data_IF_351776330102
#
_entry.id   IF_351776330102
#
_cell.length_a   1.000
_cell.length_b   1.000
_cell.length_c   1.000
_cell.angle_alpha   90.00
_cell.angle_beta   90.00
_cell.angle_gamma   90.00
#
_symmetry.space_group_name_H-M   'P 1'
#
loop_
_entity.id
_entity.type
_entity.pdbx_description
1 polymer ?
#
# COMPACT_ATOMS: atom_id res chain seq x y z
N UNK A 1 -6.27 -7.36 -16.42
CA UNK A 1 -6.16 -6.04 -16.97
C UNK A 1 -7.43 -5.63 -17.35
N UNK A 2 -8.42 -4.71 -16.49
CA UNK A 2 -9.52 -3.87 -16.17
C UNK A 2 -9.40 -2.76 -17.17
N UNK A 3 -10.23 -3.34 -18.12
CA UNK A 3 -11.13 -2.19 -19.59
C UNK A 3 -11.01 -0.95 -18.78
N UNK A 4 -10.75 0.33 -19.15
CA UNK A 4 -10.88 1.38 -19.08
C UNK A 4 -9.81 1.98 -17.33
N UNK A 5 -9.19 1.28 -16.98
CA UNK A 5 -8.44 2.29 -16.04
C UNK A 5 -7.29 3.41 -16.79
N UNK A 6 -7.50 4.37 -16.36
CA UNK A 6 -6.65 5.43 -16.48
C UNK A 6 -5.28 5.20 -15.88
N UNK A 7 -4.05 5.64 -16.05
CA UNK A 7 -2.94 5.30 -15.02
C UNK A 7 -2.89 7.15 -14.07
N UNK A 8 -2.30 5.96 -13.12
CA UNK A 8 -2.50 6.73 -12.03
C UNK A 8 -1.13 7.55 -11.65
N UNK A 9 -0.57 8.99 -11.70
CA UNK A 9 0.60 9.42 -11.13
C UNK A 9 0.73 9.08 -10.14
N UNK A 10 1.80 8.37 -9.43
CA UNK A 10 2.76 8.14 -8.20
C UNK A 10 3.67 8.95 -8.09
N UNK A 11 3.52 9.86 -6.56
CA UNK A 11 2.77 9.45 -5.41
C UNK A 11 1.44 10.01 -5.53
N UNK A 12 0.47 8.73 -5.29
CA UNK A 12 -1.07 8.91 -5.52
C UNK A 12 -1.55 9.09 -4.19
N UNK A 13 -2.26 10.21 -3.93
CA UNK A 13 -3.27 10.43 -2.37
C UNK A 13 -4.61 11.21 -2.86
N UNK A 14 -5.60 10.43 -1.93
CA UNK A 14 -6.47 10.64 -2.12
C UNK A 14 -7.55 10.85 -0.90
N UNK A 15 -8.50 11.41 -0.86
CA UNK A 15 -9.36 11.70 0.51
C UNK A 15 -10.70 10.14 -0.04
N UNK A 16 -10.33 9.29 0.75
CA UNK A 16 -11.82 8.00 0.98
C UNK A 16 -12.87 8.54 1.84
N UNK A 17 -14.06 8.43 1.67
CA UNK A 17 -14.82 7.87 2.55
C UNK A 17 -14.70 6.96 3.51
N UNK A 18 -15.02 6.71 4.81
CA UNK A 18 -15.15 6.01 5.81
C UNK A 18 -15.51 4.28 5.06
N UNK A 19 -14.61 3.61 5.27
CA UNK A 19 -14.20 2.42 4.66
C UNK A 19 -15.46 1.62 5.95
N UNK A 20 -15.92 0.55 5.40
CA UNK A 20 -16.52 0.24 6.35
C UNK A 20 -16.34 -1.50 6.02
N UNK A 21 -16.94 -2.26 7.19
CA UNK A 21 -16.76 -3.86 6.61
C UNK A 21 -17.45 -4.02 5.90
N UNK A 22 -16.51 -4.96 5.35
CA UNK A 22 -17.36 -5.72 3.67
C UNK A 22 -17.13 -5.34 2.42
N UNK A 23 -16.29 -3.49 2.78
CA UNK A 23 -16.44 -2.66 1.43
C UNK A 23 -14.62 -4.13 1.27
N UNK A 24 -13.95 -3.34 0.02
CA UNK A 24 -13.03 -3.55 -0.61
C UNK A 24 -12.37 -2.87 -1.11
N UNK A 25 -10.84 -2.35 -0.79
CA UNK A 25 -10.06 -1.51 -1.67
C UNK A 25 -9.24 -2.16 -2.90
N UNK A 26 -9.33 -2.09 -4.27
CA UNK A 26 -8.60 -2.90 -5.17
C UNK A 26 -7.65 -1.95 -5.74
N UNK A 27 -6.15 -2.53 -5.68
CA UNK A 27 -5.30 -2.09 -6.56
C UNK A 27 -4.08 -2.62 -7.09
N UNK A 28 -4.48 -2.32 -8.68
CA UNK A 28 -3.41 -3.11 -9.38
C UNK A 28 -2.94 -2.01 -10.32
N UNK A 29 -1.74 -2.21 -11.07
CA UNK A 29 -0.96 -1.72 -12.02
C UNK A 29 0.19 -2.66 -12.16
N UNK A 30 0.91 -1.91 -12.83
CA UNK A 30 2.69 -2.17 -13.00
C UNK A 30 3.46 -2.26 -12.23
N UNK A 31 4.89 -3.29 -11.52
CA UNK A 31 5.66 -2.78 -10.34
C UNK A 31 6.48 -2.06 -11.57
N UNK A 32 7.27 -0.44 -11.36
CA UNK A 32 8.57 -0.43 -12.18
C UNK A 32 9.18 -1.25 -12.36
N UNK A 33 10.32 -1.72 -13.41
CA UNK A 33 10.95 -2.85 -13.34
C UNK A 33 12.56 -2.24 -12.40
N UNK A 34 12.85 -1.23 -11.92
CA UNK A 34 14.21 -0.47 -10.86
C UNK A 34 13.41 -0.52 -9.47
N UNK A 35 12.24 -1.04 -9.09
CA UNK A 35 11.61 -0.65 -7.95
C UNK A 35 12.16 -1.70 -6.92
N UNK A 36 12.44 -0.31 -5.77
CA UNK A 36 12.93 -1.55 -4.55
C UNK A 36 12.08 -0.99 -3.01
N UNK A 37 10.95 -0.53 -3.54
CA UNK A 37 9.96 -0.69 -3.18
C UNK A 37 8.52 -0.32 -3.61
N UNK A 38 7.23 -0.53 -2.91
CA UNK A 38 5.71 -0.49 -2.75
C UNK A 38 5.43 0.26 -2.39
N UNK A 39 4.82 1.35 -1.68
CA UNK A 39 4.06 1.20 -0.12
C UNK A 39 2.53 1.72 -0.26
N UNK A 40 1.29 1.22 0.38
CA UNK A 40 0.59 1.60 0.41
C UNK A 40 -0.13 2.17 1.91
N UNK A 41 -0.01 3.26 2.35
CA UNK A 41 -0.88 3.15 3.18
C UNK A 41 -2.31 3.78 3.71
N UNK A 42 -3.31 3.77 4.48
CA UNK A 42 -4.37 4.32 4.87
C UNK A 42 -4.27 4.85 5.92
N UNK A 43 -4.43 6.55 5.87
CA UNK A 43 -3.98 7.45 6.39
C UNK A 43 -4.90 8.07 7.30
N UNK A 44 -4.80 7.99 8.27
CA UNK A 44 -5.65 8.59 9.51
C UNK A 44 -5.60 10.44 9.95
N UNK A 45 -6.28 11.52 9.55
CA UNK A 45 -6.29 12.86 10.52
C UNK A 45 -4.94 13.65 9.44
N UNK A 46 -4.28 12.66 8.57
CA UNK A 46 -3.30 13.75 7.81
C UNK A 46 -3.29 13.10 6.57
N UNK A 47 -2.65 13.21 5.63
CA UNK A 47 -2.36 13.02 4.25
C UNK A 47 -0.41 12.33 4.25
N UNK A 48 -0.05 12.43 5.00
CA UNK A 48 1.32 11.72 5.51
C UNK A 48 1.54 11.13 6.93
N UNK A 49 2.18 10.39 6.83
CA UNK A 49 2.66 9.13 8.09
C UNK A 49 3.46 10.51 8.82
N UNK A 50 3.35 10.17 10.21
CA UNK A 50 3.92 11.09 11.16
C UNK A 50 3.51 12.36 12.06
N UNK A 51 2.62 13.16 10.93
CA UNK A 51 2.04 14.17 10.90
C UNK A 51 0.29 13.60 11.32
N UNK A 52 -0.16 12.51 10.81
CA UNK A 52 -1.15 12.20 11.12
C UNK A 52 -0.89 10.54 11.91
N UNK A 53 -2.03 9.48 11.82
CA UNK A 53 -1.52 8.10 11.61
C UNK A 53 -1.63 7.45 10.70
N UNK A 54 -0.85 5.90 10.37
CA UNK A 54 -1.21 5.14 9.44
C UNK A 54 -1.64 3.94 9.97
N UNK A 55 -3.24 3.78 9.80
CA UNK A 55 -3.79 2.40 10.37
C UNK A 55 -3.43 1.26 9.49
N UNK A 56 -3.00 1.17 8.59
CA UNK A 56 -2.20 0.05 7.96
C UNK A 56 -1.38 0.97 6.76
N UNK A 57 -0.45 0.27 6.97
CA UNK A 57 1.13 0.47 5.92
C UNK A 57 1.16 -1.23 5.49
N UNK A 58 1.46 -0.59 4.56
CA UNK A 58 2.06 -2.46 3.25
C UNK A 58 2.85 -1.92 2.53
N UNK A 59 4.22 -2.22 2.70
CA UNK A 59 5.70 -1.55 2.00
C UNK A 59 5.85 -3.34 1.58
N UNK A 60 5.68 -3.61 -0.07
CA UNK A 60 6.07 -4.47 -0.36
C UNK A 60 8.03 -4.27 -0.91
N UNK A 61 8.45 -4.69 0.34
CA UNK A 61 9.89 -4.88 -0.13
C UNK A 61 10.55 -5.35 -0.94
N UNK A 62 10.80 -5.59 -2.21
CA UNK A 62 11.48 -6.37 -3.08
C UNK A 62 13.42 -6.56 -2.98
N UNK A 63 14.01 -5.96 -2.21
CA UNK A 63 14.91 -6.53 -1.97
C UNK A 63 15.25 -7.16 -0.85
N UNK A 64 14.35 -7.43 0.29
CA UNK A 64 13.97 -8.34 1.18
C UNK A 64 13.09 -9.49 0.77
N UNK A 65 12.66 -9.49 -0.03
CA UNK A 65 11.56 -10.28 -0.88
C UNK A 65 10.66 -10.54 0.47
N UNK A 66 10.02 -9.84 1.16
CA UNK A 66 9.24 -9.28 1.95
C UNK A 66 8.03 -8.23 1.42
N UNK A 67 6.73 -8.80 2.08
CA UNK A 67 5.63 -8.12 2.31
C UNK A 67 5.70 -7.25 4.00
N UNK A 68 6.25 -6.35 3.95
CA UNK A 68 6.23 -5.52 5.68
C UNK A 68 4.83 -5.26 6.01
N UNK A 69 3.74 -5.43 6.59
CA UNK A 69 2.56 -4.81 7.51
C UNK A 69 3.10 -4.16 8.75
N UNK A 70 2.08 -2.92 8.80
CA UNK A 70 2.57 -2.16 9.87
C UNK A 70 1.13 -1.51 10.66
N UNK A 71 1.54 -0.91 11.83
CA UNK A 71 0.63 0.12 11.87
C UNK A 71 1.31 1.66 12.44
N UNK A 72 1.20 2.69 12.34
CA UNK A 72 1.86 4.19 12.68
C UNK A 72 1.11 4.88 13.94
N UNK A 73 0.70 4.92 14.91
CA UNK A 73 -0.10 4.96 15.89
C UNK A 73 0.61 5.95 17.24
N UNK A 74 -0.05 7.06 17.49
CA UNK A 74 0.36 7.50 18.97
C UNK A 74 1.95 7.97 18.47
N UNK A 75 2.75 8.08 16.64
CA UNK A 75 3.67 8.43 16.80
C UNK A 75 4.91 7.47 16.61
N UNK A 76 5.09 6.26 17.19
CA UNK A 76 5.43 5.00 17.26
C UNK A 76 4.79 3.56 16.16
N UNK A 77 5.68 2.99 15.16
CA UNK A 77 5.41 1.85 14.81
C UNK A 77 5.35 0.89 15.73
N UNK A 78 4.37 0.17 15.13
CA UNK A 78 4.04 -1.82 16.24
C UNK A 78 4.88 -1.83 15.72
N UNK A 79 4.60 -3.57 16.20
CA UNK A 79 5.72 -4.86 15.06
C UNK A 79 5.16 -4.87 13.99
N UNK A 80 6.40 -5.08 13.32
CA UNK A 80 6.25 -5.54 11.96
C UNK A 80 5.53 -6.73 11.51
N UNK A 81 4.31 -7.38 11.01
CA UNK A 81 4.06 -8.50 10.57
C UNK A 81 4.54 -8.51 8.94
N UNK A 82 5.06 -9.72 9.04
CA UNK A 82 5.52 -9.90 7.79
C UNK A 82 5.33 -11.16 6.67
N UNK A 83 5.00 -10.93 5.33
CA UNK A 83 4.81 -12.62 4.66
C UNK A 83 5.35 -12.35 3.39
N UNK A 84 5.61 -13.37 3.00
CA UNK A 84 6.47 -14.08 1.37
C UNK A 84 5.62 -12.92 -0.21
N UNK A 85 6.84 -12.32 -0.15
CA UNK A 85 6.75 -11.49 -1.74
C UNK A 85 6.49 -12.36 -2.87
N UNK A 86 5.10 -12.20 -3.30
CA UNK A 86 4.66 -12.70 -4.72
C UNK A 86 5.09 -12.37 -5.76
N UNK A 87 4.80 -11.04 -5.89
CA UNK A 87 5.72 -10.09 -6.82
C UNK A 87 6.86 -10.11 -7.42
N UNK A 88 7.43 -9.78 -8.43
CA UNK A 88 8.79 -8.98 -9.25
C UNK A 88 8.24 -7.60 -10.10
N UNK A 89 9.80 -6.84 -9.44
CA UNK A 89 10.03 -5.78 -10.35
C UNK A 89 9.65 -5.96 -11.90
N UNK A 90 8.89 -5.18 -12.31
CA UNK A 90 8.26 -5.24 -14.34
C UNK A 90 7.03 -5.66 -14.46
N UNK A 91 6.88 -6.43 -13.16
CA UNK A 91 5.41 -7.49 -13.08
C UNK A 91 4.05 -6.55 -13.33
N UNK A 92 3.21 -6.73 -13.40
CA UNK A 92 1.74 -6.43 -12.64
C UNK A 92 1.52 -7.07 -11.46
N UNK A 93 0.46 -6.80 -11.01
CA UNK A 93 0.46 -6.76 -9.69
C UNK A 93 -1.21 -6.05 -9.22
N UNK A 94 -2.16 -7.41 -8.55
CA UNK A 94 -3.30 -6.80 -8.06
C UNK A 94 -3.31 -7.42 -6.49
N UNK A 95 -3.42 -6.51 -5.76
CA UNK A 95 -3.83 -6.22 -4.36
C UNK A 95 -4.83 -5.77 -3.96
N UNK A 96 -5.65 -6.40 -3.00
CA UNK A 96 -7.06 -6.46 -2.44
C UNK A 96 -7.08 -6.39 -0.91
N UNK A 97 -7.35 -5.13 -0.43
CA UNK A 97 -7.64 -5.26 1.41
C UNK A 97 -8.92 -5.06 1.43
N UNK A 98 -9.56 -6.17 2.39
CA UNK A 98 -10.62 -5.67 2.91
C UNK A 98 -10.98 -6.15 4.13
#
# INVERSE_FOLDING_TARGET
AHSGDAPIPVPYVTQLQPLKAGQTLDIHGRINSDATSVEINLLQGAQQIGLGQCVLHINLRFVEKKIVMNTFINKEWGREERESMPYKPGEEYDLKIR
#
